data_IF_641328004642
#
_entry.id   IF_641328004642
#
_cell.length_a   1.000
_cell.length_b   1.000
_cell.length_c   1.000
_cell.angle_alpha   90.00
_cell.angle_beta   90.00
_cell.angle_gamma   90.00
#
_symmetry.space_group_name_H-M   'P 1'
#
loop_
_entity.id
_entity.type
_entity.pdbx_description
1 polymer ?
#
# COMPACT_ATOMS: atom_id res chain seq x y z
N UNK A 1 -76.74 -36.86 -13.63
CA UNK A 1 -75.94 -36.15 -13.08
C UNK A 1 -74.74 -37.05 -13.51
N UNK A 2 -73.97 -36.70 -14.74
CA UNK A 2 -74.15 -35.71 -15.75
C UNK A 2 -72.33 -35.04 -15.56
N UNK A 3 -71.22 -35.01 -16.22
CA UNK A 3 -70.84 -35.50 -17.45
C UNK A 3 -70.40 -33.88 -18.14
N UNK A 4 -69.26 -34.10 -18.63
CA UNK A 4 -69.33 -32.56 -19.81
C UNK A 4 -68.38 -31.41 -19.32
N UNK A 5 -66.86 -30.88 -19.44
CA UNK A 5 -65.99 -31.22 -20.56
C UNK A 5 -66.35 -30.03 -21.56
N UNK A 6 -65.99 -28.88 -21.19
CA UNK A 6 -65.65 -27.31 -22.22
C UNK A 6 -64.24 -26.90 -21.52
N UNK A 7 -63.62 -25.63 -22.05
CA UNK A 7 -63.42 -25.40 -23.61
C UNK A 7 -63.59 -24.43 -23.81
N UNK A 8 -62.38 -23.71 -23.82
CA UNK A 8 -61.48 -22.72 -24.93
C UNK A 8 -62.51 -21.11 -24.23
N UNK A 9 -61.50 -20.44 -23.89
CA UNK A 9 -61.52 -19.09 -24.78
C UNK A 9 -60.46 -17.82 -24.36
N UNK A 10 -59.65 -17.64 -25.53
CA UNK A 10 -58.69 -16.83 -25.62
C UNK A 10 -59.09 -15.35 -25.68
N UNK A 11 -59.17 -14.11 -25.28
CA UNK A 11 -59.98 -12.95 -25.86
C UNK A 11 -58.82 -11.81 -26.32
N UNK A 12 -58.45 -11.57 -27.86
CA UNK A 12 -57.75 -10.53 -27.81
C UNK A 12 -57.99 -9.25 -27.29
N UNK A 13 -56.80 -8.35 -26.93
CA UNK A 13 -56.84 -7.20 -27.16
C UNK A 13 -55.96 -6.32 -27.50
N UNK A 14 -56.18 -5.30 -27.91
CA UNK A 14 -55.74 -4.59 -29.18
C UNK A 14 -54.47 -3.80 -28.93
N UNK A 15 -53.61 -3.77 -30.49
CA UNK A 15 -52.82 -2.56 -30.14
C UNK A 15 -53.73 -1.26 -30.65
N UNK A 16 -53.03 -0.59 -29.74
CA UNK A 16 -53.11 0.64 -30.75
C UNK A 16 -53.35 2.07 -29.91
N UNK A 17 -52.17 2.54 -29.27
CA UNK A 17 -51.88 3.98 -29.12
C UNK A 17 -50.47 4.47 -28.47
N UNK A 18 -49.67 4.76 -29.49
CA UNK A 18 -48.36 5.81 -29.19
C UNK A 18 -48.10 6.92 -29.63
N UNK A 19 -48.49 7.42 -28.54
CA UNK A 19 -48.18 9.38 -28.78
C UNK A 19 -45.93 8.85 -28.98
N UNK A 20 -46.11 9.86 -30.30
CA UNK A 20 -44.57 10.17 -30.45
C UNK A 20 -43.84 11.30 -29.51
N UNK A 21 -42.75 11.62 -29.50
CA UNK A 21 -41.65 12.14 -28.92
C UNK A 21 -41.76 13.91 -29.40
N UNK A 22 -42.08 14.54 -28.73
CA UNK A 22 -41.85 15.83 -28.60
C UNK A 22 -40.16 16.38 -28.42
N UNK A 23 -39.35 17.63 -29.30
CA UNK A 23 -38.07 17.48 -29.06
C UNK A 23 -37.86 18.63 -27.88
N UNK A 24 -36.95 18.88 -27.24
CA UNK A 24 -36.14 20.03 -26.88
C UNK A 24 -36.38 21.11 -25.83
N UNK A 25 -35.84 21.32 -24.44
CA UNK A 25 -35.16 21.88 -23.50
C UNK A 25 -34.17 21.72 -23.25
N UNK A 26 -32.90 22.45 -23.23
CA UNK A 26 -31.74 22.44 -23.17
C UNK A 26 -31.33 23.10 -21.67
N UNK A 27 -30.34 22.56 -21.08
CA UNK A 27 -29.72 23.11 -19.80
C UNK A 27 -30.11 23.43 -18.73
N UNK A 28 -29.98 22.47 -17.63
CA UNK A 28 -29.67 22.86 -16.40
C UNK A 28 -28.50 22.64 -15.97
N UNK A 29 -27.86 23.17 -15.10
CA UNK A 29 -26.35 22.96 -15.26
C UNK A 29 -26.32 22.02 -13.96
N UNK A 30 -25.88 20.50 -14.00
CA UNK A 30 -25.05 19.61 -13.10
C UNK A 30 -23.94 20.20 -12.47
N UNK A 31 -24.20 21.13 -10.99
CA UNK A 31 -22.97 21.22 -9.95
C UNK A 31 -21.66 20.56 -9.74
N UNK A 32 -20.49 20.98 -9.68
CA UNK A 32 -19.50 20.13 -10.10
C UNK A 32 -19.39 20.09 -8.39
N UNK A 33 -20.05 19.06 -7.60
CA UNK A 33 -20.15 19.21 -6.01
C UNK A 33 -20.08 17.20 -5.46
N UNK A 34 -20.66 16.64 -6.42
CA UNK A 34 -20.56 15.30 -6.33
C UNK A 34 -19.72 14.78 -6.33
N UNK A 35 -18.52 14.95 -6.51
CA UNK A 35 -17.20 14.37 -7.09
C UNK A 35 -16.83 14.14 -5.83
N UNK A 36 -16.62 15.46 -4.75
CA UNK A 36 -15.26 15.06 -3.26
C UNK A 36 -15.55 14.56 -2.21
N UNK A 37 -17.04 14.19 -2.00
CA UNK A 37 -18.00 13.36 -1.30
C UNK A 37 -17.17 11.56 -0.60
N UNK A 38 -16.19 10.99 -1.72
CA UNK A 38 -16.25 9.80 -1.34
C UNK A 38 -14.89 9.18 -1.83
N UNK A 39 -14.00 10.18 -1.71
CA UNK A 39 -12.54 9.98 -2.23
C UNK A 39 -11.53 9.51 -0.87
N UNK A 40 -11.91 9.30 0.12
CA UNK A 40 -11.30 8.86 1.20
C UNK A 40 -12.27 7.42 1.97
N UNK A 41 -11.73 6.01 1.53
CA UNK A 41 -12.11 5.20 2.19
C UNK A 41 -11.79 5.12 3.80
N UNK A 42 -12.63 4.58 4.39
CA UNK A 42 -12.25 4.19 5.86
C UNK A 42 -10.93 3.45 6.06
N UNK A 43 -10.94 2.62 5.19
CA UNK A 43 -9.95 2.06 5.16
C UNK A 43 -7.88 2.80 5.04
N UNK A 44 -8.43 3.65 3.84
CA UNK A 44 -7.31 4.09 3.49
C UNK A 44 -7.55 5.75 5.00
N UNK A 45 -7.90 5.99 5.53
CA UNK A 45 -7.97 6.60 6.59
C UNK A 45 -7.16 5.80 8.08
N UNK A 46 -7.75 4.44 8.26
CA UNK A 46 -6.85 3.73 8.80
C UNK A 46 -5.33 3.13 8.70
N UNK A 47 -5.49 3.44 7.42
CA UNK A 47 -3.94 3.34 7.05
C UNK A 47 -2.91 4.25 7.23
N UNK A 48 -3.41 5.32 7.07
CA UNK A 48 -2.91 6.84 7.56
C UNK A 48 -2.59 7.25 8.89
N UNK A 49 -3.73 6.71 9.87
CA UNK A 49 -3.63 6.53 11.16
C UNK A 49 -2.16 5.84 11.45
N UNK A 50 -2.22 4.54 11.07
CA UNK A 50 -1.14 3.33 10.97
C UNK A 50 0.06 3.88 11.24
N UNK A 51 0.29 4.70 9.74
CA UNK A 51 1.77 5.31 9.21
C UNK A 51 1.83 6.53 10.31
N UNK A 52 1.04 7.24 10.71
CA UNK A 52 1.35 8.36 11.47
C UNK A 52 1.96 8.04 13.17
N UNK A 53 1.06 6.77 13.50
CA UNK A 53 1.00 6.58 14.79
C UNK A 53 2.61 5.87 14.92
N UNK A 54 2.56 4.59 14.22
CA UNK A 54 3.99 4.34 13.69
C UNK A 54 5.11 5.02 13.71
N UNK A 55 5.16 6.21 12.47
CA UNK A 55 6.30 7.04 12.22
C UNK A 55 6.43 7.74 13.27
N UNK A 56 5.49 7.80 14.16
CA UNK A 56 5.80 8.96 15.43
C UNK A 56 6.49 8.13 16.25
N UNK A 57 6.02 6.56 16.91
CA UNK A 57 6.64 5.58 17.71
C UNK A 57 8.11 5.50 17.16
N UNK A 58 8.52 5.14 16.29
CA UNK A 58 9.79 5.14 15.45
C UNK A 58 10.58 6.17 15.77
N UNK A 59 10.59 7.59 15.86
CA UNK A 59 11.41 8.74 15.55
C UNK A 59 11.55 8.97 17.23
N UNK A 60 10.40 8.75 17.72
CA UNK A 60 10.41 8.92 19.49
C UNK A 60 11.00 8.29 20.25
N UNK A 61 11.08 6.57 19.65
CA UNK A 61 12.17 6.23 20.62
C UNK A 61 13.58 6.24 20.09
N UNK A 62 14.00 6.26 18.97
CA UNK A 62 14.71 5.92 18.34
C UNK A 62 16.01 7.36 18.45
N UNK A 63 15.16 8.52 18.35
CA UNK A 63 15.83 9.89 18.73
C UNK A 63 15.29 10.33 20.33
N UNK A 64 14.91 9.42 20.83
CA UNK A 64 14.98 9.73 22.58
C UNK A 64 16.64 8.64 23.02
N UNK A 65 16.25 8.21 22.22
CA UNK A 65 18.10 6.70 22.76
C UNK A 65 19.31 7.31 22.45
N UNK A 66 19.17 8.57 21.23
CA UNK A 66 19.91 9.50 20.91
C UNK A 66 20.42 11.02 22.18
N UNK A 67 19.16 11.18 22.27
CA UNK A 67 19.29 12.35 23.82
C UNK A 67 19.58 11.59 25.24
N UNK A 68 19.50 10.66 25.26
CA UNK A 68 19.45 9.71 26.65
C UNK A 68 21.34 9.69 26.35
N UNK A 69 22.13 9.07 25.13
CA UNK A 69 23.21 9.01 24.95
C UNK A 69 24.09 9.76 25.22
N UNK A 70 23.46 11.22 24.87
CA UNK A 70 24.15 12.74 25.02
C UNK A 70 24.06 13.17 26.29
N UNK A 71 22.88 13.17 27.12
CA UNK A 71 22.80 13.53 27.98
C UNK A 71 23.21 13.10 29.72
N UNK A 72 23.52 11.52 29.40
CA UNK A 72 23.85 10.46 30.58
C UNK A 72 24.69 9.73 30.05
N UNK A 73 26.05 10.72 29.22
CA UNK A 73 27.19 10.18 29.49
C UNK A 73 27.74 8.71 28.83
N UNK A 74 26.90 8.84 27.38
CA UNK A 74 26.99 8.00 26.61
C UNK A 74 26.46 6.78 27.23
N UNK A 75 25.80 6.36 28.05
CA UNK A 75 25.37 5.00 28.82
C UNK A 75 24.56 3.88 27.51
N UNK A 76 24.29 4.74 26.91
CA UNK A 76 22.88 3.32 25.52
C UNK A 76 24.11 2.92 24.89
N UNK A 77 25.56 3.96 24.08
CA UNK A 77 25.96 3.51 23.40
C UNK A 77 25.49 3.27 21.88
N UNK A 78 26.28 3.28 21.18
CA UNK A 78 26.43 2.65 19.49
C UNK A 78 25.28 1.24 18.94
N UNK A 79 25.64 0.35 20.23
CA UNK A 79 24.83 -0.95 19.57
C UNK A 79 23.37 -0.78 20.39
N UNK A 80 23.22 0.19 21.86
CA UNK A 80 22.00 0.17 22.28
C UNK A 80 21.04 1.29 21.72
N UNK A 81 21.52 1.88 20.80
CA UNK A 81 21.24 3.40 19.65
C UNK A 81 20.66 2.34 18.82
N UNK A 82 21.03 1.62 18.04
CA UNK A 82 21.24 0.59 16.76
C UNK A 82 20.05 -0.34 17.25
N UNK A 83 20.41 -1.08 18.55
CA UNK A 83 19.33 -1.97 19.00
C UNK A 83 17.81 -1.58 19.44
N UNK A 84 17.66 -0.39 19.37
CA UNK A 84 16.51 0.63 19.64
C UNK A 84 15.56 1.01 18.65
N UNK A 85 16.21 1.25 17.30
CA UNK A 85 16.00 1.34 16.24
C UNK A 85 14.91 0.61 15.68
N UNK A 86 16.06 -0.89 15.70
CA UNK A 86 15.79 -2.26 15.06
C UNK A 86 14.36 -2.55 16.10
N UNK A 87 14.56 -2.85 17.07
CA UNK A 87 13.54 -2.99 18.03
C UNK A 87 12.39 -2.44 17.64
N UNK A 88 12.37 -1.12 17.91
CA UNK A 88 10.87 -0.04 17.39
C UNK A 88 10.45 -0.84 16.10
N UNK A 89 11.25 -1.03 15.16
CA UNK A 89 10.39 -0.93 13.75
C UNK A 89 10.27 -2.50 13.75
N UNK A 90 10.62 -3.42 14.51
CA UNK A 90 10.39 -4.81 14.49
C UNK A 90 8.85 -5.16 15.25
N UNK A 91 8.66 -4.22 16.53
CA UNK A 91 7.61 -4.01 17.12
C UNK A 91 6.37 -3.81 16.11
N UNK A 92 6.63 -2.26 15.56
CA UNK A 92 5.79 -1.83 14.80
C UNK A 92 5.29 -2.73 13.41
N UNK A 93 5.72 -3.24 13.19
CA UNK A 93 5.87 -4.16 11.79
C UNK A 93 4.90 -5.50 12.25
N UNK A 94 5.58 -5.93 13.40
CA UNK A 94 4.40 -7.14 13.71
C UNK A 94 2.90 -6.60 14.57
N UNK A 95 2.70 -5.47 15.31
CA UNK A 95 1.72 -4.52 15.65
C UNK A 95 0.70 -3.86 14.54
N UNK A 96 1.37 -2.96 13.33
CA UNK A 96 0.23 -2.92 12.31
C UNK A 96 0.92 -2.72 10.81
N UNK A 97 2.26 -3.60 10.99
CA UNK A 97 2.31 -3.95 9.14
C UNK A 97 0.79 -4.44 8.48
N UNK A 98 -0.13 -5.13 9.02
CA UNK A 98 -1.01 -5.33 8.97
C UNK A 98 -1.96 -4.67 8.01
N UNK A 99 -2.17 -3.24 9.00
CA UNK A 99 -3.23 -2.55 8.49
C UNK A 99 -2.42 -1.69 7.39
N UNK A 100 -1.11 -0.90 7.26
CA UNK A 100 -0.73 -0.34 6.58
C UNK A 100 0.40 -0.32 5.59
N UNK A 101 0.92 -1.74 6.17
CA UNK A 101 2.49 -2.00 5.14
C UNK A 101 3.28 -1.90 6.34
N UNK A 102 3.20 -0.85 7.11
CA UNK A 102 4.22 -0.70 8.06
C UNK A 102 5.56 0.15 7.14
N UNK A 103 5.03 0.72 6.24
CA UNK A 103 6.40 2.03 5.76
C UNK A 103 7.08 2.56 6.65
N UNK A 104 6.47 3.75 7.08
CA UNK A 104 6.86 4.81 8.29
C UNK A 104 8.19 5.48 7.76
N UNK A 105 8.28 5.34 6.24
CA UNK A 105 9.65 5.98 5.79
C UNK A 105 9.50 6.71 3.89
N UNK A 106 9.22 7.26 3.51
CA UNK A 106 8.93 8.18 2.73
C UNK A 106 10.08 7.47 1.01
N UNK A 107 10.89 6.67 1.57
CA UNK A 107 12.01 6.32 0.38
C UNK A 107 11.59 4.41 0.58
N UNK A 108 11.26 3.99 1.50
CA UNK A 108 10.45 2.72 1.39
C UNK A 108 8.95 2.56 0.37
N UNK A 109 8.00 3.71 0.86
CA UNK A 109 7.07 4.15 -0.06
C UNK A 109 6.80 4.36 -0.88
N UNK A 110 8.00 4.98 -1.55
CA UNK A 110 8.49 5.03 -3.00
C UNK A 110 8.51 3.92 -3.65
N UNK A 111 9.81 3.39 -3.28
CA UNK A 111 10.11 2.27 -3.49
C UNK A 111 9.39 0.64 -3.99
N UNK A 112 8.17 0.91 -2.61
CA UNK A 112 7.51 -0.14 -3.51
C UNK A 112 6.47 0.45 -4.45
N UNK A 113 5.80 1.48 -4.65
CA UNK A 113 5.45 2.04 -5.47
C UNK A 113 5.85 2.07 -7.45
N UNK A 114 7.46 2.00 -7.31
CA UNK A 114 7.71 2.19 -8.47
C UNK A 114 8.16 0.48 -8.38
N UNK A 115 8.33 -0.20 -8.07
CA UNK A 115 7.73 -1.72 -7.55
C UNK A 115 5.94 -2.35 -8.20
N UNK A 116 5.40 -1.50 -8.23
CA UNK A 116 4.02 -1.46 -8.49
C UNK A 116 3.13 -2.47 -7.15
N UNK A 117 4.14 -2.42 -6.27
CA UNK A 117 3.33 -2.82 -4.67
C UNK A 117 2.80 -2.07 -4.13
N UNK A 118 2.73 -0.51 -4.76
CA UNK A 118 1.69 0.25 -3.60
C UNK A 118 1.39 1.65 -4.70
N UNK A 119 0.05 1.57 -4.70
CA UNK A 119 -0.23 2.93 -5.70
C UNK A 119 0.22 3.92 -5.58
N UNK A 120 0.43 4.36 -6.63
CA UNK A 120 1.08 6.11 -6.46
C UNK A 120 0.34 7.34 -5.88
N UNK A 121 -0.90 7.00 -6.29
CA UNK A 121 -1.97 8.24 -5.74
C UNK A 121 -1.90 8.50 -4.23
N UNK A 122 -1.15 6.89 -3.17
CA UNK A 122 -1.66 7.02 -1.83
C UNK A 122 -0.63 7.37 -1.38
N UNK A 123 0.95 7.72 -2.10
CA UNK A 123 2.03 8.18 -1.80
C UNK A 123 2.57 9.12 -1.18
N UNK A 124 1.45 10.17 -2.04
CA UNK A 124 1.81 11.74 -1.06
C UNK A 124 0.99 12.03 0.01
N UNK A 125 0.00 11.36 0.37
CA UNK A 125 -0.73 11.01 1.33
C UNK A 125 0.31 10.23 2.83
N UNK A 126 0.69 9.03 2.61
CA UNK A 126 1.69 7.81 3.39
C UNK A 126 2.87 9.08 3.94
N UNK A 127 3.41 9.97 2.61
CA UNK A 127 4.84 10.61 3.23
C UNK A 127 4.08 11.73 4.25
N UNK A 128 3.02 12.71 3.52
CA UNK A 128 2.78 13.64 4.65
C UNK A 128 2.62 13.01 6.10
N UNK A 129 2.04 12.12 6.15
CA UNK A 129 1.78 11.50 7.41
C UNK A 129 2.62 10.87 8.40
N UNK A 130 3.65 10.39 7.49
CA UNK A 130 5.23 10.52 8.40
C UNK A 130 5.75 11.27 8.11
N UNK A 131 5.87 12.71 7.44
CA UNK A 131 6.71 13.77 8.10
C UNK A 131 5.89 14.01 9.46
N UNK A 132 4.71 14.31 9.19
CA UNK A 132 3.69 14.95 10.35
C UNK A 132 4.25 14.06 11.89
N UNK A 133 4.39 12.81 12.03
CA UNK A 133 4.16 12.04 12.47
C UNK A 133 5.85 12.21 13.26
N UNK A 134 6.74 12.38 12.57
CA UNK A 134 8.43 12.54 12.71
C UNK A 134 8.34 13.70 13.55
N UNK A 135 7.65 14.94 12.62
CA UNK A 135 7.82 16.37 13.21
C UNK A 135 7.32 16.71 14.37
N UNK A 136 6.05 16.15 15.04
CA UNK A 136 5.55 15.84 16.16
C UNK A 136 6.37 14.75 17.34
N UNK A 137 6.61 13.87 16.91
CA UNK A 137 7.99 13.46 17.74
C UNK A 137 8.95 13.80 17.90
N UNK A 138 9.36 14.58 17.16
CA UNK A 138 10.78 15.59 17.13
C UNK A 138 10.06 16.87 18.09
N UNK A 139 9.42 17.41 18.08
CA UNK A 139 8.74 18.00 19.16
C UNK A 139 8.73 17.79 20.74
N UNK A 140 8.04 16.70 20.71
CA UNK A 140 7.11 15.90 21.98
C UNK A 140 9.03 15.85 22.79
N UNK A 141 10.21 15.33 21.96
CA UNK A 141 11.59 15.30 22.27
C UNK A 141 11.97 16.31 22.88
N UNK A 142 11.56 17.34 22.33
CA UNK A 142 12.15 18.90 22.83
C UNK A 142 11.36 19.40 23.62
N UNK A 143 10.50 19.22 23.78
CA UNK A 143 9.88 19.73 25.11
C UNK A 143 9.45 18.59 26.48
N UNK A 144 10.25 17.26 26.07
CA UNK A 144 10.72 16.46 27.59
C UNK A 144 11.80 17.10 28.11
N UNK A 145 13.02 16.96 27.00
CA UNK A 145 14.47 17.58 27.04
C UNK A 145 14.75 18.59 26.86
N UNK A 146 14.33 19.65 27.51
CA UNK A 146 14.12 21.37 27.26
C UNK A 146 15.37 21.45 28.06
N UNK A 147 15.66 23.25 27.78
CA UNK A 147 16.59 23.62 28.90
C UNK A 147 18.26 23.01 28.10
N UNK A 148 19.05 23.13 28.73
CA UNK A 148 20.87 22.61 28.82
C UNK A 148 20.72 21.03 27.88
N UNK A 149 19.43 20.20 27.99
CA UNK A 149 18.99 19.25 27.10
C UNK A 149 18.48 19.10 25.98
N UNK A 150 18.29 19.77 25.53
CA UNK A 150 17.73 20.60 23.84
C UNK A 150 19.23 20.54 22.51
N UNK A 151 19.33 19.23 22.32
CA UNK A 151 20.02 18.83 20.98
C UNK A 151 19.91 18.46 20.14
N UNK A 152 20.06 18.28 18.74
CA UNK A 152 19.50 18.20 17.76
C UNK A 152 20.03 16.81 17.63
N UNK A 153 18.50 15.86 17.25
CA UNK A 153 18.74 14.50 17.15
C UNK A 153 18.30 14.28 15.67
N UNK A 154 18.26 15.14 14.54
CA UNK A 154 18.67 14.31 13.43
C UNK A 154 20.00 13.91 13.05
N UNK A 155 19.72 13.89 11.41
CA UNK A 155 21.37 13.40 10.89
C UNK A 155 22.04 14.45 10.59
N UNK A 156 23.44 14.59 11.03
CA UNK A 156 24.62 15.19 10.20
C UNK A 156 25.26 14.76 9.66
N UNK A 157 25.92 14.62 8.81
CA UNK A 157 27.31 14.20 8.11
C UNK A 157 28.58 14.93 9.11
N UNK A 158 29.00 13.62 9.31
CA UNK A 158 30.91 13.62 10.04
C UNK A 158 31.64 13.63 9.21
N UNK A 159 31.20 12.95 7.90
CA UNK A 159 32.64 13.21 7.00
C UNK A 159 31.76 13.99 6.11
N UNK A 160 32.59 13.84 4.16
CA UNK A 160 32.40 14.83 3.20
C UNK A 160 30.37 14.18 2.86
N UNK A 161 29.98 15.15 2.66
CA UNK A 161 29.08 14.89 1.61
C UNK A 161 28.68 13.71 0.86
N UNK A 162 29.78 13.60 -0.05
CA UNK A 162 29.49 12.44 -1.21
C UNK A 162 29.92 11.04 -0.47
N UNK A 163 30.74 10.63 0.73
CA UNK A 163 30.74 9.58 1.76
C UNK A 163 29.52 9.44 2.44
N UNK A 164 28.72 10.31 2.82
CA UNK A 164 27.64 10.41 3.45
C UNK A 164 26.27 10.17 2.47
N UNK A 165 26.55 10.20 1.54
CA UNK A 165 25.59 9.59 0.32
C UNK A 165 25.49 8.62 -0.20
N UNK A 166 26.66 8.08 -0.61
CA UNK A 166 27.13 6.48 -0.66
C UNK A 166 26.58 5.33 0.13
N UNK A 167 27.17 5.81 1.72
CA UNK A 167 26.74 5.10 2.58
C UNK A 167 25.50 5.29 3.45
N UNK A 168 24.79 6.59 2.65
CA UNK A 168 23.22 6.26 2.97
C UNK A 168 22.21 6.11 1.96
N UNK A 169 22.83 5.77 0.66
CA UNK A 169 22.32 5.18 -0.51
C UNK A 169 22.47 3.59 -0.44
N UNK A 170 23.62 2.92 0.57
CA UNK A 170 23.83 1.22 0.26
C UNK A 170 23.12 1.26 1.97
N UNK A 171 22.82 1.53 2.67
CA UNK A 171 22.10 1.29 4.01
C UNK A 171 20.93 1.33 3.65
N UNK A 172 20.21 2.28 2.84
CA UNK A 172 18.82 2.10 2.95
C UNK A 172 18.79 1.28 1.59
N UNK A 173 19.60 0.69 0.52
CA UNK A 173 19.96 -0.16 -0.26
C UNK A 173 19.36 -1.77 0.90
N UNK A 174 20.11 -2.39 1.85
CA UNK A 174 20.35 -3.25 2.43
C UNK A 174 18.73 -3.28 3.17
N UNK A 175 18.61 -2.34 3.75
CA UNK A 175 16.59 -1.97 4.29
C UNK A 175 15.69 -2.50 3.31
N UNK A 176 15.67 -2.02 2.58
CA UNK A 176 14.94 -2.16 0.99
C UNK A 176 15.00 -3.28 0.37
N UNK A 177 16.42 -4.05 0.01
CA UNK A 177 16.14 -5.01 -0.70
C UNK A 177 16.04 -6.42 0.77
N UNK A 178 15.77 -6.16 1.90
CA UNK A 178 15.12 -7.08 2.52
C UNK A 178 13.84 -6.65 3.06
N UNK A 179 13.53 -5.51 2.85
CA UNK A 179 11.84 -5.28 3.00
C UNK A 179 11.48 -6.22 1.80
N UNK A 180 11.90 -5.99 0.67
CA UNK A 180 11.09 -6.66 -0.07
C UNK A 180 11.48 -7.83 -0.45
N UNK A 181 12.60 -9.13 0.13
CA UNK A 181 12.51 -9.99 0.06
C UNK A 181 11.59 -10.70 0.95
N UNK A 182 10.93 -10.44 2.25
CA UNK A 182 10.51 -10.61 3.23
C UNK A 182 9.39 -10.48 4.07
N UNK A 183 8.80 -8.89 3.02
CA UNK A 183 7.29 -8.38 2.51
C UNK A 183 6.94 -8.90 1.05
N UNK A 184 7.38 -9.32 0.32
CA UNK A 184 6.67 -9.46 -1.15
C UNK A 184 6.93 -10.38 -1.83
N UNK A 185 7.60 -11.64 -1.28
CA UNK A 185 8.11 -12.82 -1.60
C UNK A 185 6.97 -13.76 -0.64
N UNK A 186 6.17 -14.83 -1.82
CA UNK A 186 5.19 -15.55 -0.89
C UNK A 186 6.37 -17.05 -0.59
N UNK A 187 7.17 -17.00 -0.60
CA UNK A 187 8.32 -17.90 -0.11
C UNK A 187 8.83 -18.01 0.90
N UNK A 188 9.09 -16.47 0.97
CA UNK A 188 9.74 -15.82 2.31
C UNK A 188 8.72 -16.36 3.91
N UNK A 189 9.59 -16.68 4.84
CA UNK A 189 8.88 -16.75 6.20
C UNK A 189 7.99 -15.20 6.90
N UNK A 190 6.79 -15.22 6.24
CA UNK A 190 6.43 -13.72 6.38
C UNK A 190 6.01 -13.55 8.42
N UNK A 191 6.08 -14.38 8.71
CA UNK A 191 5.70 -14.39 10.24
C UNK A 191 7.66 -13.50 10.64
N UNK A 192 8.03 -13.90 10.42
CA UNK A 192 9.70 -13.46 10.67
C UNK A 192 10.09 -11.89 10.00
N UNK A 193 9.43 -11.53 9.13
CA UNK A 193 9.64 -10.30 8.54
C UNK A 193 10.07 -9.37 9.20
N UNK A 194 9.33 -8.85 10.39
CA UNK A 194 9.74 -8.01 11.84
C UNK A 194 11.57 -8.07 12.28
N UNK A 195 11.40 -8.98 12.55
CA UNK A 195 12.84 -9.77 12.80
C UNK A 195 13.73 -9.23 11.52
N UNK A 196 13.75 -9.79 10.97
CA UNK A 196 14.57 -9.60 9.43
C UNK A 196 15.01 -7.91 9.58
N UNK A 197 13.52 -7.31 9.42
CA UNK A 197 13.86 -5.81 8.58
C UNK A 197 14.44 -5.09 10.22
N UNK A 198 14.10 -5.51 11.09
CA UNK A 198 14.35 -4.49 12.33
C UNK A 198 15.78 -5.26 12.29
N UNK A 199 16.35 -6.23 12.33
CA UNK A 199 17.63 -6.70 12.69
C UNK A 199 18.48 -6.08 11.44
N UNK A 200 18.08 -5.45 9.66
CA UNK A 200 18.66 -5.11 9.38
C UNK A 200 18.85 -3.49 9.76
N UNK A 201 17.52 -3.30 10.58
CA UNK A 201 18.09 -1.52 10.81
C UNK A 201 19.08 -1.21 11.54
N UNK A 202 19.07 -2.40 12.89
CA UNK A 202 20.16 -2.58 13.69
C UNK A 202 21.58 -2.29 13.45
N UNK A 203 21.71 -3.72 12.00
CA UNK A 203 23.06 -3.94 11.40
C UNK A 203 23.48 -2.38 10.67
N UNK A 204 22.74 -1.63 9.52
CA UNK A 204 22.86 -0.42 9.04
C UNK A 204 22.83 0.45 10.07
N UNK A 205 22.51 0.43 11.33
CA UNK A 205 23.35 2.08 12.22
C UNK A 205 24.36 1.53 12.78
N UNK A 206 25.07 0.08 13.12
CA UNK A 206 26.49 -0.24 13.44
C UNK A 206 27.28 0.12 12.53
N UNK A 207 27.33 0.42 11.15
CA UNK A 207 28.45 0.38 10.39
C UNK A 207 27.95 1.92 9.71
N UNK A 208 27.08 2.67 10.03
CA UNK A 208 26.78 4.13 9.06
C UNK A 208 26.43 5.07 9.89
N UNK A 209 25.78 4.99 11.29
CA UNK A 209 25.41 5.65 12.50
C UNK A 209 27.25 6.46 12.62
N UNK A 210 28.08 6.02 12.95
CA UNK A 210 29.17 7.04 13.05
C UNK A 210 29.77 8.11 12.22
N UNK A 211 28.94 7.95 10.94
CA UNK A 211 29.55 8.58 9.83
C UNK A 211 28.39 9.61 9.03
N UNK A 212 27.12 9.05 8.92
CA UNK A 212 26.04 9.59 8.41
C UNK A 212 24.70 9.94 9.79
N UNK A 213 24.79 9.45 10.31
CA UNK A 213 23.73 9.25 11.62
C UNK A 213 22.88 8.11 10.99
N UNK A 214 22.81 7.46 10.61
CA UNK A 214 22.57 6.12 9.95
C UNK A 214 20.40 6.36 9.79
N UNK A 215 20.44 7.60 8.56
CA UNK A 215 18.68 7.93 8.05
C UNK A 215 18.34 6.76 7.81
N UNK A 216 18.45 6.28 5.84
CA UNK A 216 17.65 5.53 5.78
C UNK A 216 16.15 5.93 5.12
N UNK A 217 15.63 7.15 5.59
CA UNK A 217 14.63 7.40 6.14
C UNK A 217 14.31 8.91 5.82
N UNK A 218 13.94 9.67 4.90
CA UNK A 218 13.61 11.13 4.63
C UNK A 218 12.77 11.43 5.80
N UNK A 219 11.21 11.28 6.45
CA UNK A 219 11.20 11.37 7.46
C UNK A 219 11.54 11.83 8.98
N UNK A 220 12.77 10.61 9.25
CA UNK A 220 13.47 10.48 10.32
C UNK A 220 14.52 11.90 9.95
N UNK A 221 14.88 12.33 9.49
CA UNK A 221 16.03 13.64 9.18
C UNK A 221 15.21 15.05 8.97
N UNK A 222 13.86 14.98 8.24
CA UNK A 222 13.17 16.36 7.86
C UNK A 222 12.43 16.69 9.64
N UNK A 223 11.77 15.31 10.26
CA UNK A 223 10.81 15.72 11.05
C UNK A 223 12.08 16.83 12.33
N UNK A 224 13.13 16.28 12.77
CA UNK A 224 14.36 16.81 13.63
C UNK A 224 14.10 18.30 13.33
N UNK A 225 14.59 17.90 11.56
CA UNK A 225 14.98 19.21 10.85
C UNK A 225 14.37 20.47 11.10
N UNK A 226 13.37 20.32 10.96
CA UNK A 226 12.09 21.46 10.67
C UNK A 226 11.44 21.69 12.34
N UNK A 227 11.61 20.98 13.23
CA UNK A 227 11.98 21.49 14.59
C UNK A 227 12.74 22.34 15.13
N UNK A 228 13.53 22.07 14.81
CA UNK A 228 14.75 22.98 15.68
C UNK A 228 15.60 23.65 14.20
N UNK A 229 15.24 24.29 12.84
CA UNK A 229 15.30 24.95 11.91
C UNK A 229 16.88 24.42 11.67
N UNK A 230 17.67 22.97 11.46
CA UNK A 230 18.90 22.53 11.27
C UNK A 230 18.40 21.81 9.91
N UNK A 231 19.10 22.23 8.92
CA UNK A 231 18.23 21.59 7.77
C UNK A 231 20.27 21.34 6.67
N UNK A 232 20.94 22.03 7.47
CA UNK A 232 22.67 21.49 6.83
C UNK A 232 22.45 20.23 6.45
N UNK A 233 22.95 19.54 5.10
CA UNK A 233 23.51 18.51 4.91
C UNK A 233 21.82 17.83 4.67
N UNK A 234 20.81 18.02 4.29
CA UNK A 234 19.69 17.42 4.66
C UNK A 234 18.97 16.64 3.46
N UNK A 235 19.53 17.15 1.97
CA UNK A 235 19.29 16.79 0.66
C UNK A 235 19.62 15.29 0.45
N UNK A 236 21.16 15.08 1.45
CA UNK A 236 21.56 13.95 1.29
C UNK A 236 20.86 12.58 1.87
N UNK A 237 20.28 13.21 3.02
CA UNK A 237 19.08 12.03 3.33
C UNK A 237 17.45 11.73 2.66
N UNK A 238 17.76 12.94 1.64
CA UNK A 238 16.35 12.75 0.79
C UNK A 238 16.74 11.78 -0.77
N UNK A 239 18.06 12.46 -1.07
CA UNK A 239 18.08 11.64 -2.30
C UNK A 239 18.63 10.06 -2.27
N UNK A 240 20.08 9.98 -1.13
CA UNK A 240 20.54 9.07 -1.02
C UNK A 240 19.35 7.90 -0.49
N UNK A 241 18.78 8.01 0.38
CA UNK A 241 17.67 6.85 1.00
C UNK A 241 16.62 6.57 -0.41
N UNK A 242 16.47 7.42 -1.19
CA UNK A 242 15.09 7.46 -2.18
C UNK A 242 15.47 6.59 -2.97
N UNK A 243 17.07 6.92 -3.44
CA UNK A 243 17.69 5.92 -4.65
C UNK A 243 17.85 4.22 -4.08
N UNK A 244 18.41 4.70 -2.83
CA UNK A 244 19.05 3.85 -2.42
C UNK A 244 17.65 2.60 -1.91
N UNK A 245 16.73 2.93 -1.71
CA UNK A 245 15.47 2.05 -1.61
C UNK A 245 14.93 1.78 -2.93
N UNK A 246 14.95 2.77 -3.87
CA UNK A 246 14.39 2.08 -5.47
C UNK A 246 15.52 0.89 -5.91
N UNK A 247 16.79 1.11 -5.96
CA UNK A 247 17.79 0.37 -6.48
C UNK A 247 17.64 -1.19 -5.23
N UNK A 248 17.13 -1.31 -4.24
CA UNK A 248 17.61 -2.18 -3.38
C UNK A 248 16.21 -3.14 -3.89
N UNK A 249 14.88 -2.56 -3.72
CA UNK A 249 13.85 -3.09 -4.35
C UNK A 249 13.53 -3.54 -5.40
N UNK A 250 14.04 -2.87 -6.52
CA UNK A 250 14.21 -3.35 -7.80
C UNK A 250 15.44 -4.87 -7.85
N UNK A 251 16.40 -4.33 -7.50
CA UNK A 251 17.08 -5.49 -7.53
C UNK A 251 16.80 -6.65 -6.90
N UNK A 252 16.15 -6.99 -6.17
CA UNK A 252 15.48 -7.93 -5.45
C UNK A 252 14.12 -8.39 -6.73
N UNK A 253 13.59 -7.73 -6.59
CA UNK A 253 12.41 -8.28 -8.33
C UNK A 253 13.24 -8.65 -9.23
N UNK A 254 14.61 -7.97 -9.53
CA UNK A 254 15.35 -8.89 -10.59
C UNK A 254 16.12 -9.88 -10.49
N UNK A 255 15.96 -10.77 -9.07
CA UNK A 255 16.47 -12.10 -7.96
C UNK A 255 15.25 -12.71 -8.03
N UNK A 256 14.16 -12.23 -8.07
CA UNK A 256 13.24 -12.88 -7.43
C UNK A 256 12.70 -13.69 -8.81
N UNK A 257 13.33 -15.44 -8.87
CA UNK A 257 12.96 -16.48 -9.36
C UNK A 257 11.21 -16.53 -9.73
N UNK A 258 10.74 -16.67 -10.60
CA UNK A 258 9.56 -17.08 -10.97
C UNK A 258 9.42 -17.98 -11.57
N UNK A 259 8.46 -18.83 -11.05
CA UNK A 259 8.36 -20.57 -11.04
C UNK A 259 7.66 -20.91 -12.60
N UNK A 260 7.46 -19.80 -13.36
CA UNK A 260 7.12 -19.93 -14.97
C UNK A 260 8.23 -20.25 -15.39
N UNK A 261 7.84 -21.25 -16.52
CA UNK A 261 8.61 -21.89 -17.77
C UNK A 261 9.12 -20.69 -18.82
N UNK A 262 10.47 -20.80 -19.15
CA UNK A 262 11.04 -19.96 -20.38
C UNK A 262 9.72 -19.64 -21.21
N UNK A 263 9.39 -20.56 -21.79
CA UNK A 263 7.87 -20.37 -22.92
C UNK A 263 6.61 -19.71 -22.00
N UNK A 264 6.48 -19.55 -21.00
CA UNK A 264 5.61 -19.16 -20.28
C UNK A 264 5.57 -17.56 -20.18
N UNK A 265 7.59 -17.01 -19.41
CA UNK A 265 7.19 -15.93 -19.94
C UNK A 265 7.69 -15.13 -21.28
N UNK A 266 8.11 -16.29 -22.02
CA UNK A 266 7.82 -15.58 -23.76
C UNK A 266 6.46 -15.52 -24.19
N UNK A 267 5.80 -16.45 -23.91
CA UNK A 267 4.31 -16.37 -23.86
C UNK A 267 4.01 -14.74 -23.50
N UNK A 268 3.93 -14.32 -22.33
CA UNK A 268 3.66 -13.12 -21.51
C UNK A 268 4.60 -11.49 -22.41
N UNK A 269 5.73 -12.08 -22.79
CA UNK A 269 6.29 -11.03 -23.64
C UNK A 269 5.68 -10.95 -24.75
N UNK A 270 5.50 -11.95 -25.57
CA UNK A 270 4.85 -12.50 -26.88
C UNK A 270 3.15 -11.14 -26.85
N UNK A 271 2.42 -12.24 -25.43
CA UNK A 271 1.03 -11.67 -25.11
C UNK A 271 1.21 -9.96 -24.40
N UNK A 272 2.06 -9.32 -24.18
CA UNK A 272 2.49 -7.71 -24.15
C UNK A 272 2.20 -7.32 -24.98
N UNK A 273 3.41 -7.54 -26.32
CA UNK A 273 2.96 -6.88 -27.67
C UNK A 273 1.76 -6.82 -28.28
N UNK A 274 1.23 -8.37 -28.16
CA UNK A 274 -0.22 -8.77 -28.87
C UNK A 274 -1.76 -7.89 -28.16
N UNK A 275 -1.17 -7.82 -26.88
CA UNK A 275 -2.39 -6.91 -25.87
C UNK A 275 -2.26 -5.71 -26.20
N UNK A 276 -1.20 -4.60 -27.02
CA UNK A 276 -1.01 -3.41 -27.49
C UNK A 276 -1.82 -3.34 -28.30
N UNK A 277 -2.32 -4.40 -29.43
CA UNK A 277 -3.37 -3.99 -30.71
C UNK A 277 -4.57 -5.55 -30.47
N UNK A 278 -4.87 -5.58 -29.45
CA UNK A 278 -6.07 -6.30 -29.23
C UNK A 278 -6.68 -5.91 -27.93
N UNK A 279 -5.95 -4.09 -27.27
CA UNK A 279 -6.81 -3.10 -26.27
C UNK A 279 -8.41 -3.24 -27.25
N UNK A 280 -9.15 -3.71 -27.63
CA UNK A 280 -10.38 -3.62 -27.49
C UNK A 280 -11.21 -4.52 -27.59
N UNK A 281 -12.35 -4.33 -26.26
CA UNK A 281 -13.03 -5.41 -26.18
C UNK A 281 -12.88 -6.19 -24.96
N UNK A 282 -13.31 -5.85 -23.53
CA UNK A 282 -13.85 -7.24 -22.50
C UNK A 282 -13.22 -7.68 -22.01
N UNK A 283 -12.63 -7.81 -21.36
CA UNK A 283 -12.17 -8.92 -20.33
C UNK A 283 -12.29 -8.53 -19.29
N UNK A 284 -12.94 -9.33 -18.27
CA UNK A 284 -12.35 -9.82 -16.89
C UNK A 284 -11.92 -10.18 -16.07
N UNK A 285 -10.98 -10.43 -15.21
CA UNK A 285 -10.20 -11.19 -14.94
C UNK A 285 -10.59 -11.67 -13.10
N UNK A 286 -11.09 -12.68 -12.85
CA UNK A 286 -11.54 -13.43 -11.77
C UNK A 286 -9.64 -14.06 -10.93
N UNK A 287 -9.39 -13.74 -9.80
CA UNK A 287 -8.77 -14.77 -8.99
C UNK A 287 -9.28 -15.31 -7.77
N UNK A 288 -8.67 -16.73 -7.65
CA UNK A 288 -9.99 -17.17 -6.64
C UNK A 288 -8.75 -18.65 -6.20
N UNK A 289 -8.73 -19.35 -5.38
CA UNK A 289 -8.14 -20.48 -4.66
C UNK A 289 -8.23 -21.80 -5.58
N UNK A 290 -7.27 -22.67 -5.51
CA UNK A 290 -7.40 -24.01 -5.94
C UNK A 290 -8.96 -24.46 -5.71
N UNK A 291 -9.22 -25.32 -7.33
CA UNK A 291 -10.16 -25.78 -6.90
C UNK A 291 -11.92 -24.92 -7.49
N UNK A 292 -11.44 -23.55 -7.33
CA UNK A 292 -12.82 -22.52 -8.07
C UNK A 292 -12.41 -22.27 -9.56
N UNK A 293 -14.06 -21.76 -10.00
CA UNK A 293 -13.71 -21.54 -11.62
C UNK A 293 -14.54 -20.39 -11.37
N UNK A 294 -14.64 -19.23 -11.71
CA UNK A 294 -15.62 -18.21 -12.33
C UNK A 294 -15.64 -18.33 -13.72
N UNK A 295 -17.41 -17.80 -14.17
CA UNK A 295 -17.25 -17.81 -15.44
C UNK A 295 -18.59 -17.37 -15.93
N UNK A 296 -18.30 -15.92 -16.87
CA UNK A 296 -19.29 -14.84 -16.70
C UNK A 296 -20.05 -15.02 -18.07
N UNK A 297 -21.40 -15.10 -17.72
CA UNK A 297 -22.29 -14.98 -19.42
C UNK A 297 -23.22 -13.25 -18.17
N UNK A 298 -22.59 -12.72 -19.23
CA UNK A 298 -24.29 -11.30 -19.19
C UNK A 298 -25.66 -11.64 -18.80
N UNK A 299 -26.30 -10.96 -18.78
CA UNK A 299 -26.65 -9.29 -18.94
C UNK A 299 -28.21 -8.57 -17.23
N UNK A 300 -27.22 -6.99 -17.74
CA UNK A 300 -27.86 -5.65 -17.08
C UNK A 300 -28.41 -5.59 -15.54
N UNK A 301 -28.37 -4.75 -14.55
CA UNK A 301 -27.67 -3.38 -14.98
C UNK A 301 -27.33 -2.89 -13.58
N UNK A 302 -26.31 -2.79 -13.01
CA UNK A 302 -25.83 -2.25 -11.28
C UNK A 302 -25.22 -0.62 -11.24
N UNK A 303 -25.04 -0.88 -9.88
CA UNK A 303 -24.91 0.73 -9.51
C UNK A 303 -23.64 0.47 -8.80
N UNK A 304 -23.00 2.37 -8.76
CA UNK A 304 -21.72 1.90 -8.30
C UNK A 304 -21.38 1.97 -6.79
N UNK A 305 -20.82 1.85 -6.32
CA UNK A 305 -20.52 1.88 -4.44
C UNK A 305 -20.65 1.15 -3.40
N UNK A 306 -21.86 -0.47 -3.60
CA UNK A 306 -22.19 -1.29 -2.89
C UNK A 306 -21.44 -2.45 -2.98
N UNK A 307 -21.24 -3.00 -1.94
CA UNK A 307 -20.67 -4.48 -2.19
C UNK A 307 -21.94 -5.79 -3.37
N UNK A 308 -21.67 -6.02 -3.64
CA UNK A 308 -22.12 -6.85 -5.16
C UNK A 308 -21.85 -8.55 -4.77
N UNK A 309 -21.07 -8.72 -3.93
CA UNK A 309 -21.04 -10.08 -3.96
C UNK A 309 -20.21 -10.68 -2.92
N UNK A 310 -20.74 -11.46 -1.64
CA UNK A 310 -19.58 -12.23 -1.44
C UNK A 310 -19.57 -14.05 -1.88
N UNK A 311 -18.50 -14.18 -1.87
CA UNK A 311 -17.89 -15.68 -2.37
C UNK A 311 -17.75 -16.20 -1.07
N UNK A 312 -17.80 -17.68 -0.73
CA UNK A 312 -17.51 -18.32 0.21
C UNK A 312 -16.12 -18.10 0.60
N UNK A 313 -15.32 -18.39 1.65
CA UNK A 313 -14.07 -17.79 2.37
C UNK A 313 -13.04 -17.78 0.97
N UNK A 314 -12.76 -16.99 0.84
CA UNK A 314 -11.35 -16.66 -0.38
C UNK A 314 -11.26 -15.89 -1.30
N UNK A 315 -12.46 -15.65 -2.04
CA UNK A 315 -12.37 -15.02 -3.13
C UNK A 315 -12.81 -13.42 -2.97
N UNK A 316 -12.29 -12.38 -3.65
CA UNK A 316 -12.44 -11.40 -4.00
C UNK A 316 -12.25 -10.92 -5.12
N UNK A 317 -13.34 -10.40 -5.61
CA UNK A 317 -13.36 -9.42 -7.29
C UNK A 317 -13.30 -7.97 -6.70
N UNK A 318 -13.00 -7.25 -7.67
CA UNK A 318 -12.91 -5.84 -7.46
C UNK A 318 -13.47 -5.44 -9.05
N UNK A 319 -14.09 -4.18 -8.84
CA UNK A 319 -14.28 -3.52 -10.41
C UNK A 319 -14.04 -2.25 -9.88
N UNK A 320 -13.22 -1.73 -11.32
CA UNK A 320 -12.69 -0.99 -11.88
C UNK A 320 -13.09 -0.05 -11.94
N UNK A 321 -12.65 1.78 -12.45
CA UNK A 321 -13.51 2.78 -11.78
C UNK A 321 -14.13 2.97 -13.56
N UNK A 322 -13.38 2.06 -14.53
CA UNK A 322 -13.41 2.55 -16.12
C UNK A 322 -14.90 1.56 -15.99
N UNK A 323 -15.29 0.92 -15.30
CA UNK A 323 -16.39 -0.37 -15.58
C UNK A 323 -17.76 -0.48 -15.20
N UNK A 324 -18.32 0.73 -15.53
CA UNK A 324 -19.81 0.57 -15.68
C UNK A 324 -20.51 -1.01 -15.62
N UNK A 325 -20.32 -1.50 -14.54
CA UNK A 325 -20.30 -3.28 -14.40
C UNK A 325 -22.08 -3.16 -14.27
N UNK A 326 -22.96 -3.39 -15.52
CA UNK A 326 -23.85 -3.49 -15.53
C UNK A 326 -24.73 -4.61 -15.03
N UNK A 327 -24.54 -5.85 -13.97
CA UNK A 327 -25.10 -6.75 -13.13
C UNK A 327 -25.18 -8.08 -13.72
N UNK A 328 -25.56 -9.52 -14.05
CA UNK A 328 -25.96 -10.00 -12.47
C UNK A 328 -24.69 -10.87 -12.82
N UNK A 329 -24.58 -11.45 -11.51
CA UNK A 329 -23.47 -13.35 -11.72
C UNK A 329 -24.42 -14.07 -10.60
N UNK A 330 -24.36 -15.81 -11.30
CA UNK A 330 -24.68 -16.92 -10.51
C UNK A 330 -23.10 -17.52 -10.33
N UNK A 331 -23.12 -18.34 -9.14
CA UNK A 331 -22.16 -19.24 -9.04
C UNK A 331 -22.38 -20.81 -9.35
N UNK A 332 -21.49 -21.75 -9.65
CA UNK A 332 -21.58 -23.36 -9.51
C UNK A 332 -20.39 -24.11 -8.79
N UNK A 333 -20.67 -24.72 -7.98
CA UNK A 333 -20.24 -25.90 -6.80
C UNK A 333 -19.69 -26.81 -7.88
N UNK A 334 -18.79 -27.03 -7.60
CA UNK A 334 -18.41 -29.13 -8.68
C UNK A 334 -17.41 -30.05 -8.18
N UNK A 335 -18.12 -30.11 -6.53
CA UNK A 335 -18.02 -31.24 -5.95
C UNK A 335 -19.14 -32.65 -5.52
N UNK A 336 -19.00 -33.43 -5.12
CA UNK A 336 -20.03 -34.40 -4.62
C UNK A 336 -20.63 -34.29 -3.35
N UNK A 337 -21.85 -33.56 -3.21
CA UNK A 337 -22.85 -33.36 -2.93
C UNK A 337 -23.30 -32.41 -2.58
N UNK A 338 -25.09 -32.08 -3.16
CA UNK A 338 -25.71 -31.36 -3.81
C UNK A 338 -25.61 -30.34 -1.82
N UNK A 339 -25.37 -28.99 -2.29
CA UNK A 339 -26.62 -27.75 -1.89
C UNK A 339 -26.31 -26.41 -3.03
N UNK A 340 -27.38 -26.80 -3.78
CA UNK A 340 -27.78 -25.63 -4.84
C UNK A 340 -28.65 -24.07 -4.56
N UNK A 341 -27.91 -23.22 -4.02
CA UNK A 341 -27.95 -22.00 -3.51
C UNK A 341 -28.35 -21.06 -5.00
N UNK A 342 -29.54 -21.12 -5.39
CA UNK A 342 -30.29 -19.89 -5.66
C UNK A 342 -31.04 -18.64 -4.88
N UNK A 343 -30.38 -17.44 -5.49
CA UNK A 343 -30.79 -16.13 -4.61
C UNK A 343 -31.14 -15.48 -5.66
N UNK A 344 -32.14 -14.65 -5.10
CA UNK A 344 -32.49 -13.33 -6.02
C UNK A 344 -32.84 -12.34 -5.28
N UNK A 345 -32.73 -11.18 -6.40
CA UNK A 345 -32.21 -9.97 -5.87
C UNK A 345 -30.86 -9.86 -5.89
#
# INVERSE_FOLDING_TARGET
MEEISEGIRATSLRINDCPSPLPSAITSSATPQKHLKYFISVHFVQKLIAEFVGTYMLIFAGCAAIVLNINKNNVVTLPGIASVWGLVVMVLIYSVGHVSGAHFNPAVTIAFATSKMFPWIQVPAYILVQVVGSTLASGSLRLIFNGKEDQFVGTVPAGTDLQALILEFIATFYLMFVIAGVATDDRAMKHLSGVAIGATVSLDILFSGPLTGASMNPARSLGPAIVTGHYKGLWIYIIGPTFGAIFGAWTYNLMRLTNKSWGEAAKEISHSQKAIEVSSKDKVICNCGEGWSCVVSKTEEAEVGNIFFECAEGCICIVDETNTLKKHVYVYEKTKRRKSYKMYI
#
